data_IF_415666911806
#
_entry.id   IF_415666911806
#
_cell.length_a   1.000
_cell.length_b   1.000
_cell.length_c   1.000
_cell.angle_alpha   90.00
_cell.angle_beta   90.00
_cell.angle_gamma   90.00
#
_symmetry.space_group_name_H-M   'P 1'
#
loop_
_entity.id
_entity.type
_entity.pdbx_description
1 polymer ?
#
# COMPACT_ATOMS: atom_id res chain seq x y z
N UNK A 1 -2.73 -37.90 -38.42
CA UNK A 1 -3.47 -38.45 -37.29
C UNK A 1 -4.78 -39.39 -37.52
N UNK A 2 -5.04 -40.03 -36.49
CA UNK A 2 -6.19 -40.37 -36.54
C UNK A 2 -7.35 -40.17 -36.12
N UNK A 3 -8.82 -40.20 -35.80
CA UNK A 3 -10.19 -39.25 -35.10
C UNK A 3 -9.75 -39.60 -33.79
N UNK A 4 -9.14 -40.88 -33.19
CA UNK A 4 -8.67 -41.09 -31.89
C UNK A 4 -7.35 -40.52 -31.62
N UNK A 5 -7.10 -40.58 -32.14
CA UNK A 5 -5.80 -39.64 -31.65
C UNK A 5 -6.02 -38.07 -31.50
N UNK A 6 -6.64 -37.66 -32.27
CA UNK A 6 -7.31 -35.45 -32.00
C UNK A 6 -7.95 -36.07 -30.85
N UNK A 7 -9.33 -36.60 -30.48
CA UNK A 7 -10.07 -36.90 -29.54
C UNK A 7 -9.40 -36.83 -28.12
N UNK A 8 -7.85 -37.94 -27.95
CA UNK A 8 -7.60 -38.20 -26.68
C UNK A 8 -6.56 -37.20 -26.37
N UNK A 9 -6.00 -36.39 -27.69
CA UNK A 9 -5.27 -35.12 -27.03
C UNK A 9 -5.91 -34.33 -26.66
N UNK A 10 -7.31 -33.60 -27.49
CA UNK A 10 -8.27 -32.76 -27.29
C UNK A 10 -8.71 -32.77 -25.85
N UNK A 11 -8.70 -34.31 -25.32
CA UNK A 11 -9.02 -33.89 -23.52
C UNK A 11 -8.27 -34.31 -22.94
N UNK A 12 -7.21 -34.24 -23.10
CA UNK A 12 -5.46 -34.38 -22.57
C UNK A 12 -5.47 -32.87 -22.39
N UNK A 13 -5.39 -31.79 -23.39
CA UNK A 13 -5.51 -30.35 -23.33
C UNK A 13 -6.02 -29.87 -22.01
N UNK A 14 -7.33 -30.24 -22.63
CA UNK A 14 -8.61 -29.69 -21.83
C UNK A 14 -7.98 -30.14 -20.20
N UNK A 15 -8.20 -31.25 -19.81
CA UNK A 15 -7.64 -31.74 -18.68
C UNK A 15 -6.68 -30.89 -17.86
N UNK A 16 -5.58 -30.61 -18.92
CA UNK A 16 -4.81 -29.93 -18.45
C UNK A 16 -4.79 -28.58 -18.17
N UNK A 17 -5.44 -27.70 -19.02
CA UNK A 17 -5.88 -26.11 -19.27
C UNK A 17 -6.45 -25.65 -18.13
N UNK A 18 -7.95 -26.81 -17.38
CA UNK A 18 -8.21 -26.25 -16.23
C UNK A 18 -7.68 -25.92 -15.21
N UNK A 19 -7.01 -27.13 -14.68
CA UNK A 19 -6.16 -26.99 -13.47
C UNK A 19 -4.68 -25.85 -13.67
N UNK A 20 -4.36 -26.26 -14.89
CA UNK A 20 -3.53 -24.70 -14.76
C UNK A 20 -3.99 -23.19 -15.00
N UNK A 21 -5.34 -23.25 -15.71
CA UNK A 21 -5.69 -21.88 -15.15
C UNK A 21 -6.36 -21.59 -13.80
N UNK A 22 -6.98 -22.33 -12.83
CA UNK A 22 -7.58 -22.63 -11.59
C UNK A 22 -6.37 -22.25 -10.74
N UNK A 23 -5.33 -22.97 -11.07
CA UNK A 23 -3.90 -22.42 -9.76
C UNK A 23 -3.12 -20.91 -10.41
N UNK A 24 -3.56 -20.45 -11.81
CA UNK A 24 -3.07 -19.21 -12.19
C UNK A 24 -3.86 -17.98 -11.55
N UNK A 25 -5.31 -18.47 -11.74
CA UNK A 25 -6.34 -17.84 -11.41
C UNK A 25 -6.20 -17.33 -9.43
N UNK A 26 -5.81 -18.73 -8.62
CA UNK A 26 -5.88 -18.70 -7.67
C UNK A 26 -4.60 -17.93 -7.11
N UNK A 27 -3.50 -18.22 -7.79
CA UNK A 27 -2.05 -17.27 -7.37
C UNK A 27 -2.63 -15.77 -7.33
N UNK A 28 -3.20 -15.26 -8.37
CA UNK A 28 -3.62 -14.24 -8.56
C UNK A 28 -4.63 -13.36 -7.87
N UNK A 29 -5.65 -14.32 -7.61
CA UNK A 29 -6.34 -13.70 -6.31
C UNK A 29 -5.77 -13.46 -4.82
N UNK A 30 -4.84 -14.35 -4.42
CA UNK A 30 -4.13 -14.49 -3.24
C UNK A 30 -3.53 -13.02 -3.08
N UNK A 31 -2.71 -12.44 -4.06
CA UNK A 31 -1.98 -11.05 -4.24
C UNK A 31 -2.89 -10.27 -3.57
N UNK A 32 -4.72 -9.87 -3.76
CA UNK A 32 -5.34 -9.15 -3.69
C UNK A 32 -6.43 -9.23 -2.71
N UNK A 33 -6.10 -10.19 -1.17
CA UNK A 33 -7.05 -10.78 -0.33
C UNK A 33 -6.00 -10.92 0.81
N UNK A 34 -4.84 -11.19 0.57
CA UNK A 34 -4.10 -11.53 2.07
C UNK A 34 -3.11 -9.90 2.65
N UNK A 35 -3.44 -9.74 3.57
CA UNK A 35 -3.12 -8.78 4.19
C UNK A 35 -1.51 -8.29 4.28
N UNK A 36 -0.36 -7.47 3.78
CA UNK A 36 1.21 -7.48 3.67
C UNK A 36 1.38 -7.21 5.43
N UNK A 37 2.74 -7.57 5.18
CA UNK A 37 3.27 -7.29 6.47
C UNK A 37 3.31 -5.94 7.51
N UNK A 38 2.84 -5.71 8.73
CA UNK A 38 3.16 -4.38 8.87
C UNK A 38 4.66 -4.05 8.82
N UNK A 39 5.20 -2.36 8.98
CA UNK A 39 6.97 -2.51 9.07
C UNK A 39 7.37 -3.28 10.26
N UNK A 40 8.43 -3.69 10.16
CA UNK A 40 9.43 -4.49 10.72
C UNK A 40 10.10 -4.16 11.91
N UNK A 41 10.36 -3.00 11.66
CA UNK A 41 11.15 -2.20 12.10
C UNK A 41 10.47 -0.98 12.55
N UNK A 42 10.01 -0.95 14.49
CA UNK A 42 9.39 0.34 14.76
C UNK A 42 10.11 1.28 14.96
N UNK A 43 10.94 1.05 15.71
CA UNK A 43 11.97 2.10 16.14
C UNK A 43 12.80 2.54 15.00
N UNK A 44 13.20 2.29 13.95
CA UNK A 44 13.57 3.04 12.41
C UNK A 44 12.18 3.56 11.67
N UNK A 45 11.15 2.90 11.89
CA UNK A 45 9.86 3.50 11.26
C UNK A 45 9.61 4.91 12.34
N UNK A 46 9.82 4.77 13.79
CA UNK A 46 10.02 6.33 14.78
C UNK A 46 11.10 6.99 14.19
N UNK A 47 11.76 6.80 14.13
CA UNK A 47 13.03 7.56 13.82
C UNK A 47 12.99 8.13 12.68
N UNK A 48 12.97 7.20 11.50
CA UNK A 48 12.69 7.92 10.35
C UNK A 48 10.93 8.74 10.09
N UNK A 49 10.04 9.15 10.75
CA UNK A 49 8.64 9.61 10.85
C UNK A 49 9.45 11.07 11.80
N UNK A 50 10.31 11.20 12.97
CA UNK A 50 10.71 11.99 13.29
C UNK A 50 11.62 12.51 12.53
N UNK A 51 12.36 12.47 11.65
CA UNK A 51 13.31 12.99 10.64
C UNK A 51 12.13 13.52 9.54
N UNK A 52 10.82 13.30 9.67
CA UNK A 52 10.30 13.99 8.44
C UNK A 52 9.31 15.19 9.22
N UNK A 53 8.74 15.42 9.92
CA UNK A 53 8.46 16.40 10.79
C UNK A 53 9.13 17.99 10.45
N UNK A 54 8.64 18.64 10.29
CA UNK A 54 9.30 20.20 9.79
C UNK A 54 8.32 21.08 11.16
N UNK A 55 7.76 20.57 12.25
CA UNK A 55 7.22 21.51 12.51
C UNK A 55 7.04 20.32 13.99
N UNK A 56 6.30 21.32 15.13
CA UNK A 56 5.67 20.84 16.50
C UNK A 56 4.06 20.38 16.42
N UNK A 57 3.57 20.27 14.54
CA UNK A 57 2.07 19.71 14.47
C UNK A 57 2.60 18.05 14.54
N UNK A 58 1.32 18.27 14.69
CA UNK A 58 1.24 16.15 14.67
C UNK A 58 1.53 16.53 13.04
N UNK A 59 2.50 14.85 12.52
CA UNK A 59 2.43 14.29 11.45
C UNK A 59 1.36 13.41 11.18
N UNK A 60 0.84 13.44 10.39
CA UNK A 60 -0.09 12.58 9.16
C UNK A 60 0.49 12.06 7.96
N UNK A 61 1.43 10.55 7.72
CA UNK A 61 2.39 10.62 6.28
C UNK A 61 0.94 9.19 5.97
N UNK A 62 1.06 10.00 4.65
CA UNK A 62 0.84 8.59 3.86
C UNK A 62 1.41 8.20 2.77
N UNK A 63 1.93 6.87 2.90
CA UNK A 63 3.07 6.53 1.91
C UNK A 63 2.09 5.95 0.61
N UNK A 64 2.48 6.09 -0.47
CA UNK A 64 2.02 5.82 -1.59
C UNK A 64 2.83 5.22 -2.80
N UNK A 65 2.65 4.31 -3.60
CA UNK A 65 3.04 3.59 -4.39
C UNK A 65 2.65 4.09 -5.52
N UNK A 66 3.59 3.85 -6.93
CA UNK A 66 3.32 4.86 -8.53
C UNK A 66 2.21 3.31 -8.65
N UNK A 67 3.02 1.96 -8.95
CA UNK A 67 2.87 0.91 -9.53
C UNK A 67 0.74 -0.05 -8.57
N UNK A 68 0.87 0.70 -8.15
CA UNK A 68 -0.36 -0.18 -6.76
C UNK A 68 -1.50 0.30 -7.80
N UNK A 69 -2.69 -0.45 -8.22
CA UNK A 69 -3.85 -0.50 -9.07
C UNK A 69 -4.61 0.06 -7.58
N UNK A 70 -4.25 -0.44 -6.38
CA UNK A 70 -5.24 -0.21 -5.03
C UNK A 70 -4.98 1.18 -4.40
N UNK A 71 -3.89 1.93 -4.91
CA UNK A 71 -3.37 3.22 -4.53
C UNK A 71 -4.35 4.26 -5.23
N UNK A 72 -5.30 4.14 -6.23
CA UNK A 72 -5.84 4.59 -7.13
C UNK A 72 -7.19 5.26 -6.35
N UNK A 73 -8.07 4.74 -6.01
CA UNK A 73 -8.90 5.30 -5.33
C UNK A 73 -8.73 5.48 -3.98
N UNK A 74 -7.73 5.63 -3.18
CA UNK A 74 -7.14 6.64 -2.07
C UNK A 74 -6.66 7.49 -2.48
N UNK A 75 -5.82 8.03 -3.70
CA UNK A 75 -5.46 9.12 -4.13
C UNK A 75 -6.09 9.91 -4.56
N UNK A 76 -7.87 9.33 -5.57
CA UNK A 76 -8.60 10.63 -5.62
C UNK A 76 -8.97 10.90 -4.04
N UNK A 77 -9.55 9.78 -3.59
CA UNK A 77 -10.11 10.47 -2.19
C UNK A 77 -9.02 11.49 -1.01
N UNK A 78 -8.01 11.18 -1.40
CA UNK A 78 -6.72 12.48 -0.77
C UNK A 78 -7.25 13.42 -1.77
N UNK A 79 -7.09 13.45 -2.92
CA UNK A 79 -6.88 14.79 -3.88
C UNK A 79 -8.44 15.60 -3.11
N UNK A 80 -9.89 14.39 -3.26
CA UNK A 80 -10.77 15.37 -2.94
C UNK A 80 -10.91 15.56 -1.82
N UNK A 81 -10.45 15.52 -0.72
CA UNK A 81 -10.86 16.02 0.28
C UNK A 81 -9.64 16.65 1.03
N UNK A 82 -8.10 16.98 0.21
CA UNK A 82 -7.30 17.71 0.38
C UNK A 82 -6.72 17.72 1.55
N UNK A 83 -5.52 18.27 2.16
CA UNK A 83 -4.85 18.19 3.39
C UNK A 83 -5.81 18.94 5.02
N UNK A 84 -5.37 18.09 5.60
CA UNK A 84 -6.42 18.77 6.93
C UNK A 84 -5.65 20.11 7.57
N UNK A 85 -6.25 20.62 8.42
CA UNK A 85 -5.64 21.59 9.16
C UNK A 85 -5.73 21.63 10.03
N UNK A 86 -4.39 22.07 10.68
CA UNK A 86 -3.78 21.87 12.37
C UNK A 86 -2.80 20.79 12.21
N UNK A 87 -2.51 20.05 11.44
CA UNK A 87 -1.32 18.85 11.01
C UNK A 87 -0.80 19.07 9.82
N UNK A 88 0.60 18.18 10.22
CA UNK A 88 1.33 18.72 9.16
C UNK A 88 1.17 17.34 8.20
N UNK A 89 0.24 17.51 7.12
CA UNK A 89 0.28 16.29 6.13
C UNK A 89 0.80 15.96 5.19
N UNK A 90 1.34 14.88 4.84
CA UNK A 90 2.37 14.51 4.31
C UNK A 90 2.35 13.49 3.45
N UNK A 91 2.26 13.47 2.23
CA UNK A 91 2.62 12.16 1.15
C UNK A 91 4.30 11.91 0.67
N UNK A 92 3.92 11.24 1.25
CA UNK A 92 5.58 9.94 0.54
C UNK A 92 5.21 9.25 -0.46
N UNK A 93 5.55 9.47 -1.85
CA UNK A 93 5.39 8.79 -2.97
C UNK A 93 6.50 8.36 -3.01
N UNK A 94 5.94 6.59 -3.77
CA UNK A 94 7.41 5.76 -3.69
C UNK A 94 7.31 5.97 -5.39
N UNK A 95 8.24 6.53 -5.85
CA UNK A 95 8.44 6.79 -7.29
C UNK A 95 8.46 8.30 -8.48
N UNK A 96 8.05 8.21 -9.46
CA UNK A 96 8.59 9.38 -10.12
C UNK A 96 7.44 9.69 -10.81
N UNK A 97 6.54 10.49 -10.46
CA UNK A 97 5.35 11.73 -10.96
C UNK A 97 5.52 13.02 -10.80
N UNK A 98 5.38 13.98 -11.21
CA UNK A 98 5.65 15.35 -11.59
C UNK A 98 3.91 16.02 -11.06
N UNK A 99 3.62 15.34 -11.81
CA UNK A 99 1.65 15.92 -11.92
C UNK A 99 1.40 15.26 -10.56
N UNK A 100 1.49 14.52 -10.06
CA UNK A 100 1.08 14.32 -8.57
C UNK A 100 1.48 14.84 -7.83
N UNK A 101 2.90 14.85 -7.67
CA UNK A 101 3.41 16.22 -7.04
C UNK A 101 2.61 17.52 -6.61
N UNK A 102 2.45 17.71 -8.14
CA UNK A 102 1.91 19.34 -8.02
C UNK A 102 0.41 18.90 -7.59
N UNK A 103 -0.23 18.28 -7.72
CA UNK A 103 -1.71 18.23 -7.95
C UNK A 103 -1.80 17.89 -5.81
N UNK A 104 -0.54 17.11 -5.31
CA UNK A 104 -1.11 17.07 -3.75
C UNK A 104 -0.78 18.51 -3.31
N UNK A 105 0.43 19.19 -3.75
CA UNK A 105 0.80 20.39 -3.03
C UNK A 105 -0.28 21.54 -3.43
N UNK A 106 -0.83 21.72 -4.60
CA UNK A 106 -2.38 22.29 -4.19
C UNK A 106 -3.30 22.26 -3.96
N UNK A 107 -3.20 20.89 -3.42
CA UNK A 107 -4.64 20.52 -2.38
C UNK A 107 -3.99 20.75 -0.72
N UNK A 108 -2.83 21.38 -1.02
CA UNK A 108 -2.36 21.26 0.39
C UNK A 108 -1.33 20.73 1.02
N UNK A 109 -1.36 19.84 0.44
CA UNK A 109 -0.21 18.09 1.40
C UNK A 109 1.37 18.98 0.95
N UNK A 110 2.04 18.38 1.92
CA UNK A 110 3.54 18.32 1.34
C UNK A 110 3.76 17.38 0.63
N UNK A 111 4.82 17.45 -0.34
CA UNK A 111 4.68 16.01 -1.10
C UNK A 111 6.48 15.88 -1.24
N UNK A 112 6.73 14.36 -0.58
CA UNK A 112 7.98 14.10 -0.81
C UNK A 112 8.16 12.44 -1.58
N UNK A 113 9.12 12.83 -2.72
CA UNK A 113 9.41 11.63 -3.41
C UNK A 113 10.39 10.50 -2.52
N UNK A 114 10.46 9.25 -2.71
CA UNK A 114 11.05 8.91 -2.59
C UNK A 114 11.32 7.07 -3.69
N UNK A 115 12.32 6.57 -3.51
CA UNK A 115 12.68 4.85 -4.15
C UNK A 115 12.28 4.12 -3.50
N UNK A 116 11.62 2.87 -3.86
CA UNK A 116 11.48 1.53 -3.01
C UNK A 116 12.71 1.40 -2.26
N UNK A 117 13.79 1.03 -2.04
CA UNK A 117 14.97 0.90 -1.60
C UNK A 117 14.99 1.82 -0.15
N UNK A 118 15.27 3.60 -0.64
CA UNK A 118 15.05 4.18 0.39
C UNK A 118 14.20 4.10 1.06
N UNK A 119 13.00 4.06 1.03
CA UNK A 119 11.78 3.53 1.84
C UNK A 119 12.07 2.59 2.61
N UNK A 120 12.51 1.34 2.25
CA UNK A 120 12.85 0.26 3.12
C UNK A 120 14.21 0.50 4.39
N UNK A 121 15.18 0.80 3.57
CA UNK A 121 16.40 1.45 4.57
C UNK A 121 15.92 2.58 5.33
N UNK A 122 15.34 3.37 5.79
CA UNK A 122 14.53 4.87 6.04
C UNK A 122 13.69 4.30 7.28
N UNK A 123 12.87 3.77 6.57
CA UNK A 123 11.87 4.14 7.44
C UNK A 123 10.87 2.61 7.67
N UNK A 124 11.99 1.40 7.37
CA UNK A 124 11.38 -0.29 7.67
C UNK A 124 9.92 -0.26 6.99
N UNK A 125 9.63 0.61 6.10
CA UNK A 125 8.52 -0.14 5.53
C UNK A 125 8.47 -0.56 3.62
N UNK A 126 8.11 -2.02 3.66
CA UNK A 126 8.42 -2.55 2.73
C UNK A 126 6.91 -2.94 1.96
N UNK A 127 5.64 -2.21 2.49
CA UNK A 127 4.49 -2.33 1.67
C UNK A 127 3.84 -0.87 1.68
N UNK A 128 3.02 -0.53 0.48
CA UNK A 128 1.88 0.42 0.48
C UNK A 128 0.58 0.05 0.18
N UNK A 129 -0.20 0.93 0.47
CA UNK A 129 -0.46 2.15 0.95
C UNK A 129 -0.75 1.97 2.45
N UNK A 130 0.26 2.83 3.06
CA UNK A 130 0.43 2.71 4.65
C UNK A 130 -0.22 4.19 5.28
N UNK A 131 -0.38 4.24 6.48
CA UNK A 131 -0.89 5.57 7.13
C UNK A 131 -0.56 5.39 8.41
N UNK A 132 0.67 6.74 8.96
CA UNK A 132 1.32 6.84 9.96
C UNK A 132 0.76 7.88 10.63
N UNK A 133 0.43 7.76 11.61
CA UNK A 133 -0.20 9.62 12.61
C UNK A 133 0.69 9.80 13.51
N UNK A 134 1.52 9.99 14.09
CA UNK A 134 2.54 10.68 15.16
C UNK A 134 2.18 12.52 15.27
N UNK A 135 1.52 12.00 16.75
CA UNK A 135 1.80 13.43 17.29
C UNK A 135 3.02 13.84 18.29
N UNK A 136 3.72 13.52 19.29
CA UNK A 136 4.73 13.52 20.10
C UNK A 136 5.59 12.05 19.53
N UNK A 137 5.00 10.83 19.89
CA UNK A 137 5.02 9.36 19.56
C UNK A 137 4.59 8.84 18.38
N UNK A 138 4.67 7.43 18.00
CA UNK A 138 4.00 6.77 16.79
C UNK A 138 2.09 6.32 17.53
N UNK A 139 1.31 7.12 16.98
CA UNK A 139 -0.09 7.10 17.28
C UNK A 139 -0.73 5.93 17.14
N UNK A 140 -0.53 5.97 15.50
CA UNK A 140 -1.19 4.46 14.36
C UNK A 140 -0.12 4.78 13.28
N UNK A 141 0.07 3.18 13.04
CA UNK A 141 0.39 2.56 11.60
C UNK A 141 0.11 1.54 11.40
N UNK A 142 -0.02 1.95 10.04
CA UNK A 142 -1.53 0.54 9.16
C UNK A 142 -1.69 1.12 8.43
N UNK A 143 -2.58 0.45 7.87
CA UNK A 143 -3.25 0.35 6.48
C UNK A 143 -4.61 1.63 6.35
N UNK A 144 -5.75 1.82 5.43
CA UNK A 144 -6.25 2.72 5.08
C UNK A 144 -7.91 1.63 5.43
N UNK A 145 -8.18 0.88 4.97
CA UNK A 145 -9.54 -0.32 4.89
C UNK A 145 -9.68 -1.55 6.08
N UNK A 146 -10.87 -1.52 6.30
CA UNK A 146 -11.38 -2.80 7.06
C UNK A 146 -11.10 -3.85 6.27
N UNK A 147 -11.31 -3.93 4.88
CA UNK A 147 -10.85 -5.54 4.08
C UNK A 147 -10.70 -4.97 2.92
N UNK A 148 -9.79 -5.69 2.25
CA UNK A 148 -9.33 -5.55 0.98
C UNK A 148 -9.68 -5.15 -0.25
N UNK A 149 -11.36 -5.00 -0.31
CA UNK A 149 -11.91 -3.83 -1.26
C UNK A 149 -11.50 -2.82 -1.55
N UNK A 150 -10.53 -1.72 -0.89
CA UNK A 150 -10.27 -0.56 -1.04
C UNK A 150 -11.53 0.68 -1.71
N UNK A 151 -12.61 0.17 -0.83
CA UNK A 151 -14.09 1.26 -1.33
C UNK A 151 -13.69 2.31 -0.53
N UNK A 152 -13.65 2.61 0.30
CA UNK A 152 -14.04 3.75 1.78
C UNK A 152 -12.86 3.98 2.54
N UNK A 153 -11.94 4.62 2.35
CA UNK A 153 -10.61 4.78 2.90
C UNK A 153 -11.19 5.13 4.63
N UNK A 154 -10.12 4.74 5.45
CA UNK A 154 -10.90 4.81 7.13
C UNK A 154 -10.19 6.46 7.57
N UNK A 155 -8.88 7.06 6.42
CA UNK A 155 -7.63 7.43 7.39
C UNK A 155 -8.68 8.91 8.16
N UNK A 156 -9.75 9.55 7.95
CA UNK A 156 -10.24 10.62 8.92
C UNK A 156 -10.95 9.86 10.21
N UNK A 157 -11.29 8.05 9.86
CA UNK A 157 -12.19 7.97 11.18
C UNK A 157 -11.25 7.61 12.17
N UNK A 158 -9.65 7.05 11.72
CA UNK A 158 -8.80 6.82 12.36
C UNK A 158 -8.15 8.08 12.94
N UNK A 159 -8.07 8.92 12.78
CA UNK A 159 -7.72 10.04 12.76
C UNK A 159 -8.05 11.01 13.94
N UNK A 160 -9.47 10.76 13.57
CA UNK A 160 -10.19 11.69 14.78
C UNK A 160 -10.42 10.73 16.18
N UNK A 161 -9.86 9.15 16.15
CA UNK A 161 -10.12 8.63 16.78
C UNK A 161 -8.50 8.69 17.61
N UNK A 162 -7.40 8.66 16.87
CA UNK A 162 -6.47 9.40 17.94
C UNK A 162 -6.52 10.61 18.40
N UNK A 163 -7.11 11.41 17.26
CA UNK A 163 -7.15 13.28 17.94
C UNK A 163 -7.76 12.73 19.47
N UNK A 164 -8.63 11.80 19.21
CA UNK A 164 -9.50 12.07 20.73
C UNK A 164 -8.99 11.06 22.10
N UNK A 165 -7.92 10.45 21.88
CA UNK A 165 -7.03 9.69 22.76
C UNK A 165 -8.04 8.29 22.60
N UNK A 166 -8.52 7.83 21.85
CA UNK A 166 -9.19 6.64 21.45
C UNK A 166 -8.09 5.16 21.26
N UNK A 167 -8.28 4.18 21.84
CA UNK A 167 -7.26 3.24 21.39
C UNK A 167 -8.12 2.70 19.70
N UNK A 168 -6.79 2.60 18.77
CA UNK A 168 -7.43 2.44 17.20
C UNK A 168 -6.64 0.81 17.26
N UNK A 169 -7.36 0.02 16.72
CA UNK A 169 -6.51 -1.38 16.14
C UNK A 169 -6.00 -1.01 14.96
N UNK A 170 -4.72 -1.22 14.55
CA UNK A 170 -4.05 -1.19 13.56
C UNK A 170 -5.24 -2.20 12.32
N UNK A 171 -5.19 -1.26 11.37
CA UNK A 171 -5.72 -1.84 9.90
C UNK A 171 -4.92 -2.55 9.62
N UNK A 172 -5.29 -3.53 9.27
CA UNK A 172 -4.47 -4.30 7.94
C UNK A 172 -3.97 -3.65 6.52
N UNK A 173 -2.45 -3.58 6.73
CA UNK A 173 -1.91 -2.99 4.64
C UNK A 173 -2.59 -4.05 3.77
N UNK A 174 -3.33 -3.01 3.36
CA UNK A 174 -4.00 -4.12 1.68
C UNK A 174 -3.38 -3.54 0.74
N UNK A 175 -2.37 -3.54 -0.19
CA UNK A 175 -1.66 -2.87 -1.12
C UNK A 175 -0.28 -3.70 -1.67
N UNK A 176 0.55 -3.69 -2.29
CA UNK A 176 1.29 -4.00 -2.82
C UNK A 176 2.68 -3.88 -1.96
N UNK A 177 3.62 -4.76 -2.38
CA UNK A 177 5.01 -4.71 -2.34
C UNK A 177 5.71 -4.09 -2.54
N UNK A 178 6.67 -3.23 -1.74
CA UNK A 178 7.38 -1.82 -2.14
C UNK A 178 9.26 -2.30 -2.35
N UNK A 179 9.57 -2.97 -1.21
CA UNK A 179 11.03 -3.23 -2.11
C UNK A 179 10.89 -4.77 -2.16
N UNK A 180 12.18 -5.39 -2.91
CA UNK A 180 12.47 -6.19 -3.69
C UNK A 180 12.23 -7.51 -3.10
N UNK A 181 12.77 -7.54 -1.64
CA UNK A 181 12.52 -8.87 -1.21
C UNK A 181 11.17 -9.05 -0.82
N UNK A 182 10.63 -7.90 -0.78
CA UNK A 182 8.84 -8.57 -0.30
C UNK A 182 8.46 -8.90 -1.89
N UNK A 183 8.58 -8.67 -2.84
CA UNK A 183 8.20 -8.39 -4.08
C UNK A 183 8.87 -10.00 -4.20
N UNK A 184 9.58 -10.35 -4.81
CA UNK A 184 10.24 -11.44 -4.33
C UNK A 184 9.56 -12.89 -3.50
N UNK A 185 9.81 -12.65 -2.60
CA UNK A 185 8.32 -13.97 -1.95
C UNK A 185 7.04 -13.29 -2.09
N UNK A 186 6.43 -12.31 -2.67
CA UNK A 186 4.60 -12.33 -2.55
C UNK A 186 4.83 -12.42 -4.42
N UNK A 187 5.57 -12.54 -5.43
CA UNK A 187 5.77 -13.31 -6.31
C UNK A 187 6.56 -14.15 -6.72
N UNK A 188 6.94 -14.82 -6.88
CA UNK A 188 8.16 -15.36 -6.59
C UNK A 188 8.05 -15.88 -8.20
N UNK A 189 7.26 -15.78 -9.10
CA UNK A 189 7.00 -16.26 -10.64
C UNK A 189 7.09 -14.60 -11.26
N UNK A 190 7.33 -13.35 -10.51
CA UNK A 190 7.52 -12.28 -11.60
C UNK A 190 6.33 -11.57 -12.32
N UNK A 191 5.19 -12.24 -12.01
CA UNK A 191 3.80 -12.54 -12.69
C UNK A 191 3.26 -10.89 -12.63
N UNK A 192 3.38 -10.27 -11.60
CA UNK A 192 2.79 -8.93 -10.96
C UNK A 192 3.24 -7.73 -11.11
N UNK A 193 4.90 -7.62 -10.40
CA UNK A 193 5.95 -7.17 -10.20
C UNK A 193 6.70 -6.57 -11.37
#
# INVERSE_FOLDING_TARGET
MSPVARDRLGKVALAAWLPVTVTVLAFLMVSHVVAMPSPSDEDRLREGVAALRLSDAPLRLHVIYEDCSCTRSLWAHLMERGAARGVDELVLYVGDDAERAQEARRRGYRFRRTDPRALSDTLGVDAAPLLVLASAELDYVGGYYAVPAAVSPRDEVIARAVEADEAVEPLPVYGCAVSPELQDQVDPLGLVY
#
